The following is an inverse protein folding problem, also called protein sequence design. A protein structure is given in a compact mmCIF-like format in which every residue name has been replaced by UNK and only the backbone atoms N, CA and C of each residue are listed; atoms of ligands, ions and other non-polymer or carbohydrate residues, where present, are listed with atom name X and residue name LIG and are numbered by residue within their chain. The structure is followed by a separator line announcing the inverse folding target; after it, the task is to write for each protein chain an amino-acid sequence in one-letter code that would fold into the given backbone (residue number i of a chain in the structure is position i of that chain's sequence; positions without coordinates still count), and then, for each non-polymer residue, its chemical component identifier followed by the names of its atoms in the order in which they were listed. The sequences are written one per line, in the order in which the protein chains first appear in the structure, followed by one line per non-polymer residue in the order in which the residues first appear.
data_IF_345048652518
#
_entry.id   IF_345048652518
#
_cell.length_a   1.000
_cell.length_b   1.000
_cell.length_c   1.000
_cell.angle_alpha   90.00
_cell.angle_beta   90.00
_cell.angle_gamma   90.00
#
_symmetry.space_group_name_H-M   'P 1'
#
loop_
_entity.id
_entity.type
_entity.pdbx_description
1 polymer ?
#
# COMPACT_ATOMS: atom_id res chain seq x y z
N UNK A 1 67.30 5.84 -0.64
CA UNK A 1 66.43 6.68 -1.15
C UNK A 1 64.89 5.28 -1.25
N UNK A 2 63.95 4.92 -1.10
CA UNK A 2 63.41 3.90 -0.81
C UNK A 2 61.83 4.64 -1.25
N UNK A 3 61.33 4.76 -2.67
CA UNK A 3 60.24 4.99 -2.96
C UNK A 3 59.18 4.03 -2.25
N UNK A 4 58.07 4.55 -1.22
CA UNK A 4 57.01 3.39 -0.70
C UNK A 4 55.34 4.26 -1.77
N UNK A 5 55.27 3.46 -2.74
CA UNK A 5 54.26 3.97 -3.15
C UNK A 5 52.95 3.25 -2.60
N UNK A 6 51.98 3.91 -1.75
CA UNK A 6 50.91 3.73 -1.19
C UNK A 6 49.95 3.27 -2.62
N UNK A 7 49.20 2.51 -2.72
CA UNK A 7 48.68 1.74 -3.23
C UNK A 7 46.88 2.11 -2.29
N UNK A 8 46.53 3.55 -2.60
CA UNK A 8 44.94 3.81 -2.26
C UNK A 8 44.42 2.56 -3.14
N UNK A 9 43.39 1.82 -2.31
CA UNK A 9 42.47 0.84 -2.64
C UNK A 9 41.46 1.78 -2.78
N UNK A 10 40.89 2.51 -3.61
CA UNK A 10 39.50 3.61 -3.51
C UNK A 10 38.44 1.91 -3.39
N UNK A 11 37.55 1.94 -2.23
CA UNK A 11 36.31 1.00 -2.26
C UNK A 11 35.67 1.73 -2.43
N UNK A 12 34.95 1.39 -3.76
CA UNK A 12 33.63 1.91 -4.25
C UNK A 12 32.57 1.23 -3.79
N UNK A 13 31.94 1.88 -3.05
CA UNK A 13 30.34 0.96 -2.34
C UNK A 13 29.62 1.19 -3.56
N UNK A 14 29.11 0.19 -4.08
CA UNK A 14 28.15 0.03 -4.99
C UNK A 14 27.16 -0.20 -3.99
N UNK A 15 26.26 1.37 -3.49
CA UNK A 15 25.40 1.31 -3.07
C UNK A 15 23.75 0.51 -4.30
N UNK A 16 23.96 -1.12 -4.30
CA UNK A 16 22.95 -1.46 -5.07
C UNK A 16 21.37 -0.88 -4.68
N UNK A 17 20.98 0.32 -5.18
CA UNK A 17 19.58 0.74 -4.61
C UNK A 17 18.72 -0.29 -5.57
N UNK A 18 18.17 -0.98 -5.27
CA UNK A 18 17.52 -2.11 -5.71
C UNK A 18 16.16 -1.49 -5.87
N UNK A 19 15.93 -1.10 -6.93
CA UNK A 19 14.13 -0.23 -6.66
C UNK A 19 13.38 -1.49 -7.05
N UNK A 20 12.82 -2.30 -6.36
CA UNK A 20 11.87 -2.96 -6.39
C UNK A 20 10.72 -2.90 -7.33
N UNK A 21 10.45 -3.19 -8.57
CA UNK A 21 9.17 -2.48 -9.10
C UNK A 21 7.86 -3.25 -8.73
N UNK A 22 7.96 -4.30 -8.42
CA UNK A 22 7.07 -5.14 -7.38
C UNK A 22 6.53 -5.16 -5.48
N UNK A 23 7.05 -4.28 -5.21
CA UNK A 23 6.90 -4.00 -3.67
C UNK A 23 8.37 -5.14 -2.93
N UNK A 24 7.74 -4.70 -1.78
CA UNK A 24 9.21 -5.02 -0.78
C UNK A 24 8.73 -6.43 -0.09
N UNK A 25 8.99 -7.56 -0.45
CA UNK A 25 8.73 -8.87 0.39
C UNK A 25 9.12 -8.45 2.10
N UNK A 26 7.84 -7.95 2.82
CA UNK A 26 8.12 -8.06 4.39
C UNK A 26 8.15 -8.92 5.16
N UNK A 27 7.71 -10.09 4.82
CA UNK A 27 8.03 -11.20 5.54
C UNK A 27 7.88 -12.36 4.28
N UNK A 28 8.33 -13.69 4.38
CA UNK A 28 8.52 -14.93 3.44
C UNK A 28 7.08 -14.84 3.20
N UNK A 29 7.03 -14.75 2.22
CA UNK A 29 5.59 -15.15 0.80
C UNK A 29 4.97 -14.00 1.28
N UNK A 30 4.76 -12.53 1.56
CA UNK A 30 4.34 -11.76 1.54
C UNK A 30 4.90 -10.32 0.89
N UNK A 31 4.34 -9.89 -0.12
CA UNK A 31 4.64 -8.52 -0.40
C UNK A 31 3.87 -7.14 0.04
N UNK A 32 4.20 -6.39 0.41
CA UNK A 32 3.81 -4.87 0.06
C UNK A 32 3.87 -4.05 -0.97
N UNK A 33 3.05 -3.17 -1.57
CA UNK A 33 3.79 -1.70 -2.13
C UNK A 33 3.71 -0.92 -1.81
N UNK A 34 5.31 -0.40 -1.69
CA UNK A 34 5.51 1.19 -0.96
C UNK A 34 4.41 1.81 -1.20
N UNK A 35 4.56 2.62 0.26
CA UNK A 35 3.58 3.63 0.56
C UNK A 35 2.91 4.86 -0.22
N UNK A 36 4.78 5.55 -0.55
CA UNK A 36 5.11 6.24 -2.03
C UNK A 36 4.28 6.25 -3.43
N UNK A 37 3.88 4.38 -3.38
CA UNK A 37 3.57 4.56 -4.73
C UNK A 37 2.16 5.32 -4.73
N UNK A 38 1.80 5.23 -3.67
CA UNK A 38 -0.18 5.90 -3.68
C UNK A 38 0.11 7.17 -3.18
N UNK A 39 1.10 8.23 -3.24
CA UNK A 39 0.75 9.30 -3.03
C UNK A 39 0.39 10.43 -3.91
N UNK A 40 0.06 11.12 -4.19
CA UNK A 40 -0.76 12.40 -4.92
C UNK A 40 -1.81 11.58 -6.02
N UNK A 41 -2.80 10.65 -5.37
CA UNK A 41 -3.39 10.24 -6.39
C UNK A 41 -4.36 11.14 -6.44
N UNK A 42 -5.11 11.50 -7.73
CA UNK A 42 -6.05 12.54 -8.23
C UNK A 42 -7.62 11.76 -7.90
N UNK A 43 -7.77 12.80 -6.80
CA UNK A 43 -9.22 12.69 -6.23
C UNK A 43 -9.48 11.82 -5.55
N UNK A 44 -8.09 11.84 -4.47
CA UNK A 44 -8.27 10.46 -3.37
C UNK A 44 -7.33 11.19 -2.13
N UNK A 45 -8.71 11.76 -1.56
CA UNK A 45 -7.83 12.62 -0.12
C UNK A 45 -7.72 11.55 0.90
N UNK A 46 -8.44 10.98 1.29
CA UNK A 46 -8.55 9.99 2.04
C UNK A 46 -7.37 9.57 3.02
N UNK A 47 -7.89 9.47 4.08
CA UNK A 47 -6.36 8.79 4.94
C UNK A 47 -6.46 7.18 5.07
N UNK A 48 -5.72 7.19 5.13
CA UNK A 48 -5.70 5.21 4.63
C UNK A 48 -5.74 4.58 6.65
N UNK A 49 -6.79 3.89 7.10
CA UNK A 49 -6.37 2.63 7.94
C UNK A 49 -6.62 1.58 7.68
N UNK A 50 -5.63 0.91 8.85
CA UNK A 50 -4.77 -0.56 8.80
C UNK A 50 -5.20 -1.24 10.04
N UNK A 51 -5.59 -2.61 9.22
CA UNK A 51 -5.72 -3.57 10.73
C UNK A 51 -5.03 -4.87 10.16
N UNK A 52 -4.66 -5.51 11.13
CA UNK A 52 -3.99 -7.06 10.84
C UNK A 52 -5.03 -8.20 11.35
N UNK A 53 -5.12 -8.56 9.83
CA UNK A 53 -5.84 -10.30 9.28
C UNK A 53 -5.02 -11.30 9.58
N UNK A 54 -4.51 -11.95 10.51
CA UNK A 54 -4.14 -13.45 10.11
C UNK A 54 -2.51 -13.34 9.33
N UNK A 55 -1.92 -12.09 10.27
CA UNK A 55 -0.79 -11.92 10.48
C UNK A 55 -0.73 -10.66 8.80
N UNK A 56 -1.72 -10.11 7.88
CA UNK A 56 -1.14 -9.61 6.58
C UNK A 56 -1.99 -8.00 7.35
N UNK A 57 -1.28 -7.04 6.72
CA UNK A 57 -1.97 -5.84 6.70
C UNK A 57 -3.01 -5.57 5.67
N UNK A 58 -4.77 -5.31 5.99
CA UNK A 58 -5.34 -4.76 5.19
C UNK A 58 -6.10 -3.54 5.78
N UNK A 59 -5.66 -3.00 4.32
CA UNK A 59 -6.16 -1.18 3.99
C UNK A 59 -7.51 -0.84 3.92
N UNK A 60 -7.81 -0.12 4.50
CA UNK A 60 -9.71 0.67 4.49
C UNK A 60 -9.24 1.80 4.44
N UNK A 61 -10.96 2.23 3.91
CA UNK A 61 -11.03 3.64 4.20
C UNK A 61 -12.26 3.59 5.08
N UNK A 62 -12.58 4.51 5.92
CA UNK A 62 -13.50 4.92 7.20
C UNK A 62 -14.16 6.23 7.02
N UNK A 63 -15.35 6.47 6.43
CA UNK A 63 -14.93 8.16 5.68
C UNK A 63 -16.52 8.44 6.55
N UNK A 64 -16.78 9.66 6.69
CA UNK A 64 -18.19 10.12 6.71
C UNK A 64 -18.72 9.79 8.78
N UNK A 65 -19.96 10.04 9.21
CA UNK A 65 -20.13 10.03 10.53
C UNK A 65 -20.01 8.76 11.12
N UNK A 66 -19.60 8.56 12.70
CA UNK A 66 -19.12 7.40 13.13
C UNK A 66 -20.25 6.48 13.99
N UNK A 67 -21.45 7.31 13.92
CA UNK A 67 -22.16 6.86 14.51
C UNK A 67 -23.77 6.07 13.43
N UNK A 68 -23.62 6.76 12.60
CA UNK A 68 -24.26 6.29 11.36
C UNK A 68 -24.44 4.57 10.71
N UNK A 69 -25.02 3.91 10.36
CA UNK A 69 -24.87 2.73 9.75
C UNK A 69 -23.68 2.73 8.46
N UNK A 70 -22.72 2.17 8.74
CA UNK A 70 -22.49 1.97 7.35
C UNK A 70 -22.62 1.47 6.25
N UNK A 71 -22.28 2.08 5.25
CA UNK A 71 -22.40 1.61 3.65
C UNK A 71 -21.03 0.89 3.63
N UNK A 72 -20.86 -0.31 3.37
CA UNK A 72 -19.83 -0.89 3.15
C UNK A 72 -19.81 -0.87 1.10
N UNK A 73 -18.78 -0.52 0.70
CA UNK A 73 -18.21 -0.46 -0.79
C UNK A 73 -16.96 -1.68 -1.23
N UNK A 74 -17.52 -2.80 -1.66
CA UNK A 74 -16.43 -4.14 -1.54
C UNK A 74 -16.29 -4.06 -3.29
N UNK A 75 -14.97 -4.04 -3.60
CA UNK A 75 -14.49 -3.57 -5.22
C UNK A 75 -14.05 -5.24 -5.51
N UNK A 76 -13.96 -5.45 -7.20
CA UNK A 76 -13.89 -6.45 -7.87
C UNK A 76 -12.67 -6.38 -8.24
N UNK A 77 -12.41 -7.93 -9.20
CA UNK A 77 -10.75 -7.29 -9.78
C UNK A 77 -10.99 -6.66 -11.24
N UNK A 78 -9.96 -5.88 -11.49
CA UNK A 78 -8.48 -5.97 -11.02
C UNK A 78 -8.39 -4.28 -9.98
N UNK A 79 -9.58 -4.32 -9.50
CA UNK A 79 -9.74 -2.61 -8.38
C UNK A 79 -9.40 -2.91 -7.28
N UNK A 80 -9.21 -1.74 -6.54
CA UNK A 80 -8.89 -1.12 -5.11
C UNK A 80 -9.84 -0.26 -5.01
N UNK A 81 -10.12 0.11 -3.69
CA UNK A 81 -10.86 1.37 -2.72
C UNK A 81 -10.77 3.01 -3.74
N UNK A 82 -9.47 3.06 -4.58
CA UNK A 82 -9.56 4.14 -5.56
C UNK A 82 -10.81 4.16 -6.82
N UNK A 83 -11.54 3.34 -6.73
CA UNK A 83 -12.91 2.98 -7.76
C UNK A 83 -13.74 3.73 -7.31
N UNK A 84 -14.31 3.47 -6.09
CA UNK A 84 -14.77 4.34 -5.21
C UNK A 84 -14.53 5.68 -4.52
N UNK A 85 -13.58 6.79 -4.84
CA UNK A 85 -13.12 7.42 -4.61
C UNK A 85 -14.30 8.99 -5.29
N UNK A 86 -14.85 8.73 -6.18
CA UNK A 86 -16.05 9.77 -6.33
C UNK A 86 -17.56 9.23 -5.64
N UNK A 87 -17.81 8.31 -5.36
CA UNK A 87 -18.93 8.02 -5.30
C UNK A 87 -18.97 7.45 -3.22
N UNK A 88 -17.54 8.02 -2.73
CA UNK A 88 -17.54 7.97 -1.10
C UNK A 88 -18.13 9.62 -1.16
N UNK A 89 -17.32 11.16 -1.41
CA UNK A 89 -17.70 12.06 -1.28
C UNK A 89 -19.82 11.49 -1.09
N UNK A 90 -20.28 11.84 -1.84
CA UNK A 90 -21.40 11.73 -2.70
C UNK A 90 -22.33 11.25 -1.31
N UNK A 91 -21.84 9.61 -0.84
CA UNK A 91 -22.45 9.14 0.26
C UNK A 91 -22.42 9.71 1.56
N UNK A 92 -20.78 10.18 1.83
CA UNK A 92 -21.21 11.17 2.83
C UNK A 92 -21.88 12.65 3.65
N UNK A 93 -21.66 12.85 1.77
CA UNK A 93 -22.38 14.39 2.28
C UNK A 93 -23.92 14.12 2.55
N UNK A 94 -24.17 12.46 1.94
CA UNK A 94 -26.01 12.14 2.77
C UNK A 94 -26.28 11.62 4.02
N UNK A 95 -24.99 11.78 4.76
CA UNK A 95 -24.70 11.61 6.12
C UNK A 95 -24.08 10.29 6.46
N UNK A 96 -24.33 9.28 5.30
CA UNK A 96 -24.04 7.66 5.37
C UNK A 96 -22.49 7.65 5.89
N UNK A 97 -21.70 6.67 6.85
CA UNK A 97 -20.93 6.19 7.04
C UNK A 97 -20.48 5.59 5.88
N UNK A 98 -19.50 5.47 5.48
CA UNK A 98 -18.51 4.19 4.01
C UNK A 98 -17.15 3.80 4.61
N UNK A 99 -17.55 2.41 4.44
CA UNK A 99 -16.24 1.72 4.80
C UNK A 99 -15.94 0.81 3.47
N UNK A 100 -14.60 1.27 2.83
CA UNK A 100 -14.14 0.70 1.38
C UNK A 100 -12.94 -0.10 1.85
N UNK A 101 -12.77 -1.12 2.10
CA UNK A 101 -11.40 -2.11 2.36
C UNK A 101 -11.04 -2.38 0.85
N UNK A 102 -9.26 -2.49 1.11
CA UNK A 102 -8.85 -3.27 -0.43
C UNK A 102 -8.95 -4.40 -0.04
N UNK A 103 -8.74 -5.68 -0.93
CA UNK A 103 -8.63 -7.02 -0.55
C UNK A 103 -7.51 -7.37 -0.59
N UNK A 104 -7.08 -8.47 -0.12
CA UNK A 104 -5.33 -9.19 -0.35
C UNK A 104 -5.26 -9.27 -1.39
N UNK A 105 -4.11 -8.47 -1.92
CA UNK A 105 -3.83 -8.79 -3.26
C UNK A 105 -4.00 -7.37 -4.02
N UNK A 106 -4.75 -6.54 -3.39
CA UNK A 106 -5.12 -5.30 -4.15
C UNK A 106 -4.83 -3.90 -3.19
N UNK A 107 -4.28 -2.99 -3.82
CA UNK A 107 -4.49 -1.35 -3.37
C UNK A 107 -3.32 -1.54 -2.18
N UNK A 108 -3.70 -0.94 -1.09
CA UNK A 108 -2.50 -0.87 -0.04
C UNK A 108 -2.50 -1.83 0.60
N UNK A 109 -3.47 -3.12 0.90
CA UNK A 109 -3.40 -4.58 1.59
C UNK A 109 -2.30 -5.54 0.87
N UNK A 110 -1.94 -6.12 1.95
CA UNK A 110 -0.48 -6.89 1.62
C UNK A 110 -1.11 -7.59 0.53
N UNK A 111 -0.08 -8.47 -0.04
CA UNK A 111 -0.06 -9.65 -1.16
C UNK A 111 0.25 -10.36 -0.93
N UNK A 112 -0.23 -11.84 -1.43
CA UNK A 112 0.92 -13.43 -1.48
C UNK A 112 1.73 -13.20 -2.56
N UNK A 113 2.93 -13.62 -2.29
CA UNK A 113 3.73 -13.73 -3.51
C UNK A 113 3.54 -15.39 -4.34
N UNK A 114 2.59 -15.97 -3.69
CA UNK A 114 2.28 -17.32 -4.76
C UNK A 114 0.79 -16.97 -4.88
N UNK A 115 0.14 -16.68 -6.53
CA UNK A 115 -1.45 -17.23 -6.74
C UNK A 115 -2.06 -18.09 -6.08
N UNK A 116 -1.41 -18.81 -5.38
CA UNK A 116 -1.99 -20.61 -4.83
C UNK A 116 -2.58 -19.92 -3.82
N UNK A 117 -2.23 -18.87 -2.53
CA UNK A 117 -2.19 -18.61 -1.23
C UNK A 117 -3.17 -17.60 -1.04
N UNK A 118 -4.03 -17.49 -1.93
CA UNK A 118 -5.24 -16.68 -2.25
C UNK A 118 -6.30 -17.56 -1.57
#
# INVERSE_FOLDING_TARGET
MKLIIGFFILSTLNLFISFSLYGNEIKEGVLRTPDERFENLKDYPFKPNYMMIDGLRIHYLDEGPRDADPIFLLHGEPAWSYLFRKMIPVLTAQGHRVIVPDCVGFGKSDKFLSKYDY
#
